data_IF_197935153075
#
_entry.id   IF_197935153075
#
_cell.length_a   1.000
_cell.length_b   1.000
_cell.length_c   1.000
_cell.angle_alpha   90.00
_cell.angle_beta   90.00
_cell.angle_gamma   90.00
#
_symmetry.space_group_name_H-M   'P 1'
#
loop_
_entity.id
_entity.type
_entity.pdbx_description
1 polymer ?
#
# COMPACT_ATOMS: atom_id res chain seq x y z
N UNK A 1 -6.18 9.59 -19.25
CA UNK A 1 -4.97 10.13 -18.58
C UNK A 1 -4.64 8.74 -17.44
N UNK A 2 -3.44 8.42 -17.46
CA UNK A 2 -2.87 7.11 -16.46
C UNK A 2 -2.33 8.14 -15.38
N UNK A 3 -2.37 8.10 -13.83
CA UNK A 3 -2.15 8.08 -12.98
C UNK A 3 -0.80 7.12 -11.98
N UNK A 4 -0.03 7.61 -11.86
CA UNK A 4 0.76 6.93 -10.87
C UNK A 4 1.10 7.57 -9.49
N UNK A 5 1.65 6.66 -8.76
CA UNK A 5 2.14 6.92 -7.65
C UNK A 5 3.65 6.57 -7.40
N UNK A 6 4.43 7.28 -6.64
CA UNK A 6 5.53 6.80 -5.90
C UNK A 6 5.91 7.01 -4.44
N UNK A 7 5.86 5.85 -3.74
CA UNK A 7 5.62 6.01 -2.29
C UNK A 7 7.27 5.73 -1.93
N UNK A 8 7.81 6.82 -1.36
CA UNK A 8 9.27 6.76 -0.74
C UNK A 8 9.15 6.25 0.56
N UNK A 9 10.09 4.73 0.51
CA UNK A 9 10.29 4.04 1.91
C UNK A 9 11.54 4.60 2.36
N UNK A 10 12.76 3.91 1.08
CA UNK A 10 13.69 4.44 1.16
C UNK A 10 14.33 6.00 0.85
N UNK A 11 15.51 6.21 1.60
CA UNK A 11 16.25 7.67 2.13
C UNK A 11 15.22 8.77 3.27
N UNK A 12 14.17 7.98 3.64
CA UNK A 12 13.05 9.08 4.49
C UNK A 12 13.78 9.19 6.11
N UNK A 13 14.75 8.35 6.33
CA UNK A 13 15.83 8.24 7.65
C UNK A 13 14.36 7.41 9.37
N UNK A 14 14.02 6.52 8.22
CA UNK A 14 13.19 5.66 9.28
C UNK A 14 13.67 4.78 9.29
N UNK A 15 14.17 4.27 10.80
CA UNK A 15 15.77 3.08 11.00
C UNK A 15 14.67 1.68 10.92
N UNK A 16 15.88 0.65 10.33
CA UNK A 16 14.81 -0.48 10.16
C UNK A 16 14.27 -1.60 11.37
N UNK A 17 14.41 -0.92 12.63
CA UNK A 17 13.97 -1.41 13.81
C UNK A 17 12.42 -1.18 13.64
N UNK A 18 12.35 0.31 13.22
CA UNK A 18 11.19 0.93 12.87
C UNK A 18 10.00 0.58 12.14
N UNK A 19 11.23 0.16 10.99
CA UNK A 19 10.64 -0.38 9.57
C UNK A 19 9.84 -1.55 9.72
N UNK A 20 10.63 -2.98 10.76
CA UNK A 20 10.03 -3.79 11.00
C UNK A 20 8.86 -3.41 12.38
N UNK A 21 8.73 -2.99 13.08
CA UNK A 21 7.58 -2.62 13.99
C UNK A 21 6.30 -2.14 12.88
N UNK A 22 6.76 -1.22 11.65
CA UNK A 22 5.35 -0.77 11.04
C UNK A 22 5.06 -2.40 10.17
N UNK A 23 5.43 -3.31 9.68
CA UNK A 23 5.15 -4.07 9.11
C UNK A 23 4.53 -5.12 10.23
N UNK A 24 4.51 -5.35 11.88
CA UNK A 24 3.98 -5.96 12.43
C UNK A 24 2.56 -5.24 13.09
N UNK A 25 2.62 -4.69 13.23
CA UNK A 25 1.52 -3.57 13.68
C UNK A 25 -0.04 -3.96 12.81
N UNK A 26 -0.89 -3.82 13.81
CA UNK A 26 -2.31 -4.19 13.48
C UNK A 26 -3.35 -3.44 12.02
N UNK A 27 -3.74 -3.84 11.50
CA UNK A 27 -3.86 -3.19 9.87
C UNK A 27 -4.96 -2.34 10.33
N UNK A 28 -5.05 -1.21 9.78
CA UNK A 28 -4.47 -0.84 8.39
C UNK A 28 -2.93 -0.20 8.99
N UNK A 29 -1.90 -0.84 8.33
CA UNK A 29 -0.21 -0.51 8.35
C UNK A 29 -0.06 1.12 7.77
N UNK A 30 0.89 1.32 8.24
CA UNK A 30 1.36 2.34 7.58
C UNK A 30 1.31 2.53 5.79
N UNK A 31 1.91 1.59 5.31
CA UNK A 31 1.99 1.12 3.70
C UNK A 31 0.27 0.93 3.58
N UNK A 32 -0.87 0.10 3.86
CA UNK A 32 -1.66 -0.17 3.40
C UNK A 32 -2.63 1.44 3.36
N UNK A 33 -2.35 2.44 4.33
CA UNK A 33 -3.20 3.11 4.54
C UNK A 33 -2.79 4.30 3.31
N UNK A 34 -1.53 4.13 2.90
CA UNK A 34 -1.23 5.40 1.55
C UNK A 34 -1.30 4.49 0.65
N UNK A 35 -1.21 3.39 0.34
CA UNK A 35 -1.83 2.70 -0.94
C UNK A 35 -3.13 2.83 -1.17
N UNK A 36 -3.99 2.84 0.34
CA UNK A 36 -5.72 2.78 -0.25
C UNK A 36 -5.77 4.22 -0.70
N UNK A 37 -5.29 5.24 0.09
CA UNK A 37 -5.29 6.86 -0.19
C UNK A 37 -4.92 6.99 -1.57
N UNK A 38 -4.47 6.50 -2.23
CA UNK A 38 -4.12 6.81 -3.52
C UNK A 38 -5.22 6.25 -4.69
N UNK A 39 -5.54 4.80 -3.87
CA UNK A 39 -6.13 3.48 -4.96
C UNK A 39 -7.73 4.24 -4.88
N UNK A 40 -8.34 5.31 -4.05
CA UNK A 40 -9.20 5.77 -3.67
C UNK A 40 -9.28 6.78 -4.57
N UNK A 41 -8.59 7.40 -4.50
CA UNK A 41 -8.11 9.01 -5.65
C UNK A 41 -7.96 8.50 -7.06
N UNK A 42 -8.30 7.17 -7.35
CA UNK A 42 -7.92 6.29 -8.94
C UNK A 42 -7.00 6.08 -9.29
N UNK A 43 -5.98 5.88 -8.54
CA UNK A 43 -4.01 6.04 -8.93
C UNK A 43 -4.08 4.77 -8.90
N UNK A 44 -3.76 4.17 -10.79
CA UNK A 44 -3.79 2.77 -11.04
C UNK A 44 -2.32 1.83 -10.44
N UNK A 45 -1.35 2.72 -10.87
CA UNK A 45 0.35 2.35 -10.68
C UNK A 45 0.68 2.85 -9.40
N UNK A 46 1.39 2.03 -8.56
CA UNK A 46 1.52 2.52 -7.49
C UNK A 46 3.00 1.94 -7.51
N UNK A 47 4.30 2.60 -7.42
CA UNK A 47 5.48 2.45 -6.93
C UNK A 47 5.78 2.73 -5.93
N UNK A 48 6.57 2.12 -4.92
CA UNK A 48 6.49 1.68 -3.55
C UNK A 48 8.48 1.63 -3.42
N UNK A 49 8.99 2.32 -3.30
CA UNK A 49 10.58 2.39 -3.46
C UNK A 49 10.87 2.43 -2.02
N UNK A 50 11.56 0.97 -1.92
CA UNK A 50 11.81 0.42 -0.55
C UNK A 50 13.80 0.27 -0.67
N UNK A 51 14.07 0.26 0.42
CA UNK A 51 15.95 -0.57 0.49
C UNK A 51 15.63 -2.02 0.05
N UNK A 52 16.84 -2.42 -0.63
CA UNK A 52 17.34 -3.63 -0.56
C UNK A 52 17.01 -4.80 0.69
N UNK A 53 16.15 -5.83 -0.13
CA UNK A 53 15.16 -6.91 0.88
C UNK A 53 14.58 -6.42 1.55
N UNK A 54 13.62 -4.95 1.97
CA UNK A 54 12.65 -4.94 2.10
C UNK A 54 11.26 -4.72 1.37
N UNK A 55 11.27 -4.94 0.00
CA UNK A 55 10.13 -5.12 -0.84
C UNK A 55 9.85 -6.50 -0.54
N UNK A 56 10.52 -7.66 -0.50
CA UNK A 56 9.58 -8.67 -0.05
C UNK A 56 9.03 -8.94 0.96
N UNK A 57 9.41 -7.90 2.03
CA UNK A 57 8.88 -8.62 3.61
C UNK A 57 7.58 -7.58 3.68
N UNK A 58 7.52 -6.21 2.61
CA UNK A 58 6.44 -5.50 2.49
C UNK A 58 5.56 -6.25 1.77
N UNK A 59 6.09 -6.67 0.55
CA UNK A 59 4.59 -7.29 -0.12
C UNK A 59 4.34 -8.57 0.20
N UNK A 60 5.04 -9.16 1.25
CA UNK A 60 4.42 -10.51 1.77
C UNK A 60 3.27 -10.06 3.10
N UNK A 61 3.18 -9.21 3.27
CA UNK A 61 2.37 -8.40 4.35
C UNK A 61 0.92 -7.63 3.55
N UNK A 62 1.50 -7.22 2.16
CA UNK A 62 0.48 -6.43 1.62
C UNK A 62 -0.10 -7.50 0.05
N UNK A 63 -0.85 -7.60 0.33
CA UNK A 63 -2.22 -8.69 -0.36
C UNK A 63 -2.81 -7.39 -1.34
N UNK A 64 -2.42 -6.74 -2.01
CA UNK A 64 -2.80 -5.57 -3.14
C UNK A 64 -2.26 -5.59 -4.29
N UNK A 65 -2.82 -5.85 -5.47
CA UNK A 65 -2.38 -5.38 -6.95
C UNK A 65 -2.29 -3.60 -7.25
N UNK A 66 -1.98 -3.70 -8.42
CA UNK A 66 -1.52 -2.46 -8.51
C UNK A 66 -0.27 -1.57 -7.88
N UNK A 67 0.48 -2.52 -7.15
CA UNK A 67 1.49 -2.22 -6.19
C UNK A 67 2.79 -2.96 -7.08
N UNK A 68 3.78 -1.91 -7.36
CA UNK A 68 5.03 -2.52 -7.72
C UNK A 68 6.12 -2.04 -6.53
N UNK A 69 6.88 -3.00 -6.03
CA UNK A 69 7.66 -2.68 -5.11
C UNK A 69 9.08 -2.61 -5.82
N UNK A 70 9.80 -1.73 -5.81
CA UNK A 70 11.41 -1.04 -5.92
C UNK A 70 12.34 -1.16 -5.05
N UNK A 71 13.46 -2.00 -5.07
CA UNK A 71 14.31 -1.82 -4.25
C UNK A 71 15.59 -0.98 -4.47
N UNK A 72 16.75 -0.25 -3.78
CA UNK A 72 17.69 0.48 -4.07
C UNK A 72 18.69 0.33 -3.20
N UNK A 73 19.76 -0.06 -3.80
CA UNK A 73 20.77 -0.71 -2.79
C UNK A 73 21.34 0.45 -1.97
N UNK A 74 20.96 1.46 -1.66
CA UNK A 74 21.77 2.78 -0.96
C UNK A 74 20.39 3.73 -0.05
N UNK A 75 20.14 3.83 1.10
CA UNK A 75 18.96 4.53 1.72
C UNK A 75 19.34 6.20 1.44
N UNK A 76 19.21 6.62 0.32
CA UNK A 76 19.13 7.51 -1.01
C UNK A 76 17.92 8.13 -1.11
N UNK A 77 18.19 9.41 -0.81
CA UNK A 77 16.16 9.93 -0.94
C UNK A 77 15.97 10.69 -2.79
N UNK A 78 17.67 10.68 -2.88
CA UNK A 78 17.63 11.34 -4.82
C UNK A 78 17.68 9.95 -5.54
N UNK A 79 18.06 8.64 -4.89
CA UNK A 79 18.01 7.47 -5.78
C UNK A 79 16.79 6.80 -5.36
N UNK A 80 15.89 6.84 -4.44
CA UNK A 80 14.50 6.26 -4.39
C UNK A 80 13.50 7.26 -5.23
N UNK A 81 13.46 8.42 -5.44
CA UNK A 81 13.08 9.50 -6.54
C UNK A 81 12.83 9.26 -7.68
N UNK A 82 14.46 8.82 -8.35
CA UNK A 82 14.46 8.62 -9.59
C UNK A 82 14.10 7.03 -9.51
N UNK A 83 14.40 5.98 -9.30
CA UNK A 83 13.88 4.94 -9.52
C UNK A 83 12.94 4.62 -9.60
N UNK A 84 11.58 5.39 -8.89
CA UNK A 84 10.17 5.58 -8.79
C UNK A 84 9.31 6.31 -9.56
N UNK A 85 10.33 7.98 -10.13
CA UNK A 85 9.65 8.41 -11.21
C UNK A 85 9.91 7.77 -12.45
N UNK A 86 11.41 7.15 -12.71
CA UNK A 86 11.90 6.73 -14.15
C UNK A 86 11.14 5.33 -14.39
N UNK A 87 10.81 4.44 -13.49
CA UNK A 87 9.28 3.61 -13.43
C UNK A 87 8.20 4.04 -14.18
N UNK A 88 7.78 4.95 -13.30
CA UNK A 88 6.57 6.12 -14.13
C UNK A 88 6.04 6.62 -15.11
N UNK A 89 7.35 7.05 -15.58
CA UNK A 89 7.42 8.07 -16.23
C UNK A 89 7.26 7.62 -17.75
N UNK A 90 7.19 6.28 -17.78
CA UNK A 90 6.97 5.99 -19.24
C UNK A 90 5.57 5.78 -19.39
N UNK A 91 4.67 5.40 -18.54
CA UNK A 91 3.49 4.96 -18.80
C UNK A 91 2.42 6.06 -18.23
N UNK A 92 2.88 6.66 -17.00
CA UNK A 92 1.69 7.59 -16.53
C UNK A 92 2.16 9.11 -16.72
N UNK A 93 1.11 9.66 -17.60
CA UNK A 93 0.77 11.19 -17.96
C UNK A 93 1.19 12.00 -16.66
N UNK A 94 0.87 11.80 -15.07
CA UNK A 94 1.05 12.68 -14.38
C UNK A 94 1.10 11.60 -12.80
N UNK A 95 2.14 12.13 -11.99
CA UNK A 95 2.62 11.09 -10.73
C UNK A 95 2.49 12.04 -10.00
N UNK A 96 2.39 11.37 -8.85
CA UNK A 96 2.25 11.85 -7.50
C UNK A 96 3.58 10.89 -6.68
N UNK A 97 4.15 11.70 -5.88
CA UNK A 97 5.32 11.70 -5.03
C UNK A 97 5.07 11.98 -3.59
N UNK A 98 4.88 10.68 -2.42
CA UNK A 98 4.47 11.22 -1.37
C UNK A 98 5.66 10.08 -0.38
N UNK A 99 5.83 10.77 0.87
CA UNK A 99 6.84 10.38 1.83
C UNK A 99 5.98 9.42 2.45
N UNK A 100 6.31 8.15 2.98
CA UNK A 100 5.63 7.27 3.86
C UNK A 100 5.36 7.74 5.37
N UNK A 101 6.19 8.94 5.60
CA UNK A 101 6.29 9.47 7.15
C UNK A 101 4.85 10.14 7.11
N UNK A 102 3.93 10.64 5.69
CA UNK A 102 3.20 11.25 5.81
C UNK A 102 1.89 10.97 5.54
N UNK A 103 1.54 9.88 6.29
CA UNK A 103 0.21 8.68 5.62
C UNK A 103 -1.20 9.65 6.19
N UNK A 104 -1.34 10.56 6.18
CA UNK A 104 -2.97 10.49 6.78
C UNK A 104 -3.24 11.97 6.23
N UNK A 105 -2.98 12.14 4.58
CA UNK A 105 -3.59 12.60 3.60
C UNK A 105 -5.09 12.22 3.01
N UNK A 106 -5.66 13.00 2.52
CA UNK A 106 -6.98 12.20 2.62
C UNK A 106 -7.28 11.82 0.79
N UNK A 107 -8.25 11.58 0.32
CA UNK A 107 -8.00 11.12 -1.19
C UNK A 107 -8.79 11.99 -1.99
N UNK A 108 -9.40 12.74 -1.52
CA UNK A 108 -10.42 13.65 -2.08
C UNK A 108 -9.14 15.08 -2.13
N UNK A 109 -8.30 15.23 -1.73
CA UNK A 109 -6.80 16.17 -2.01
C UNK A 109 -6.12 15.92 -3.40
N UNK A 110 -5.74 14.22 -3.49
CA UNK A 110 -5.53 13.67 -4.83
C UNK A 110 -6.24 14.09 -5.91
N UNK A 111 -7.59 14.14 -5.81
CA UNK A 111 -8.79 14.08 -6.72
C UNK A 111 -8.57 16.09 -7.15
N UNK A 112 -8.83 16.44 -6.35
CA UNK A 112 -8.62 17.80 -6.49
C UNK A 112 -7.32 18.20 -7.17
N UNK A 113 -6.16 17.70 -6.38
CA UNK A 113 -4.77 17.80 -7.62
C UNK A 113 -4.66 17.18 -8.70
N UNK A 114 -5.55 16.48 -9.09
CA UNK A 114 -5.56 15.80 -10.66
C UNK A 114 -6.46 16.53 -11.61
N UNK A 115 -7.30 17.08 -11.42
CA UNK A 115 -8.15 18.22 -12.08
C UNK A 115 -7.45 19.46 -12.30
N UNK A 116 -6.21 19.49 -11.73
CA UNK A 116 -5.31 20.95 -11.68
C UNK A 116 -4.18 21.00 -13.06
N UNK A 117 -4.50 21.74 -13.92
CA UNK A 117 -3.34 21.83 -14.94
C UNK A 117 -2.31 23.07 -14.37
N UNK A 118 -0.92 21.93 -13.38
CA UNK A 118 0.41 22.44 -13.31
C UNK A 118 1.07 21.02 -13.73
N UNK A 119 2.50 21.52 -13.92
CA UNK A 119 3.23 20.46 -14.13
C UNK A 119 3.68 20.22 -13.02
N UNK A 120 3.85 20.77 -12.06
CA UNK A 120 4.54 20.59 -10.42
C UNK A 120 3.15 21.04 -9.73
N UNK A 121 2.64 20.82 -8.61
CA UNK A 121 1.83 21.20 -8.16
C UNK A 121 1.80 20.12 -6.50
N UNK A 122 1.73 21.10 -5.65
CA UNK A 122 1.83 20.63 -4.07
C UNK A 122 0.76 21.26 -3.30
N UNK A 123 0.01 20.28 -1.96
CA UNK A 123 -0.89 20.71 -1.46
C UNK A 123 -0.30 21.52 0.03
N UNK A 124 -1.24 22.67 0.45
CA UNK A 124 -0.33 23.56 1.34
C UNK A 124 -1.83 23.37 2.51
N UNK A 125 -1.40 23.25 3.62
CA UNK A 125 -2.29 23.70 5.32
C UNK A 125 -1.71 24.81 5.80
N UNK A 126 -2.25 25.94 5.52
CA UNK A 126 -2.13 26.96 6.62
C UNK A 126 -0.36 27.73 6.04
N UNK A 127 -0.66 27.98 4.95
CA UNK A 127 0.90 28.35 4.17
C UNK A 127 1.91 27.49 4.11
N UNK A 128 1.63 26.42 4.26
CA UNK A 128 2.98 25.18 4.85
C UNK A 128 2.47 24.07 3.46
N UNK A 129 3.66 23.61 2.79
CA UNK A 129 3.88 22.53 2.06
C UNK A 129 3.50 21.28 2.99
N UNK A 130 2.76 20.40 2.63
CA UNK A 130 2.76 18.79 2.66
C UNK A 130 3.63 18.29 1.84
N UNK A 131 4.46 16.76 1.93
CA UNK A 131 5.15 16.03 1.52
C UNK A 131 4.21 15.26 0.64
N UNK A 132 3.35 15.73 -0.26
CA UNK A 132 2.35 15.38 -1.21
C UNK A 132 2.52 16.16 -2.32
N UNK A 133 3.27 15.79 -3.46
CA UNK A 133 3.98 16.36 -4.82
C UNK A 133 3.36 15.61 -6.21
N UNK A 134 2.63 16.37 -7.44
CA UNK A 134 2.16 15.51 -8.50
C UNK A 134 2.76 16.24 -9.60
N UNK A 135 3.17 15.63 -10.20
CA UNK A 135 4.23 15.99 -11.47
C UNK A 135 3.90 15.84 -12.79
N UNK A 136 3.94 16.62 -13.35
CA UNK A 136 3.78 16.06 -15.10
C UNK A 136 4.79 14.74 -15.65
N UNK A 137 4.35 14.10 -16.37
CA UNK A 137 5.17 13.17 -16.97
C UNK A 137 6.56 13.95 -17.34
N UNK A 138 6.45 14.87 -18.25
CA UNK A 138 7.36 15.61 -18.72
C UNK A 138 8.52 16.15 -17.73
N UNK A 139 7.99 16.54 -16.50
CA UNK A 139 8.85 17.29 -15.35
C UNK A 139 9.33 16.55 -14.58
N UNK A 140 8.59 14.91 -14.56
CA UNK A 140 9.51 14.08 -14.10
C UNK A 140 10.71 13.38 -14.90
N UNK A 141 10.70 13.31 -16.60
CA UNK A 141 11.34 12.82 -16.88
C UNK A 141 12.87 13.73 -17.01
N UNK A 142 12.38 15.00 -17.15
CA UNK A 142 13.22 16.29 -16.39
C UNK A 142 13.84 16.31 -15.50
N UNK A 143 13.32 15.71 -14.46
CA UNK A 143 14.42 15.82 -12.84
C UNK A 143 14.75 14.69 -12.85
N UNK A 144 14.83 13.25 -13.77
CA UNK A 144 15.26 11.99 -13.75
C UNK A 144 16.09 12.46 -14.54
N UNK A 145 16.61 13.09 -15.39
CA UNK A 145 18.12 13.45 -16.37
C UNK A 145 18.93 14.29 -15.45
N UNK A 146 18.38 14.85 -14.56
CA UNK A 146 19.39 15.83 -14.25
C UNK A 146 19.87 15.07 -12.78
N UNK A 147 19.10 14.27 -12.11
CA UNK A 147 19.59 13.31 -11.15
C UNK A 147 20.67 12.49 -11.52
N UNK A 148 20.26 11.65 -12.54
CA UNK A 148 21.48 10.82 -13.27
C UNK A 148 22.71 11.82 -13.62
N UNK A 149 22.47 12.98 -14.27
CA UNK A 149 23.50 13.72 -14.25
C UNK A 149 24.58 14.33 -13.17
N UNK A 150 23.50 14.63 -11.84
CA UNK A 150 24.53 14.56 -10.29
C UNK A 150 25.19 13.34 -9.47
N UNK A 151 24.30 12.35 -9.99
CA UNK A 151 24.47 11.11 -9.84
C UNK A 151 26.20 10.70 -10.29
N UNK A 152 25.81 10.92 -11.54
CA UNK A 152 27.56 10.32 -12.28
C UNK A 152 28.53 11.64 -12.25
N UNK A 153 27.77 12.63 -11.89
CA UNK A 153 29.23 13.98 -11.41
C UNK A 153 29.74 13.32 -9.83
N UNK A 154 29.14 13.18 -9.17
CA UNK A 154 28.92 12.84 -7.32
C UNK A 154 29.84 11.53 -7.13
N UNK A 155 29.87 10.35 -8.26
CA UNK A 155 30.69 9.15 -8.17
C UNK A 155 32.21 9.75 -7.68
N UNK A 156 32.60 10.92 -7.58
CA UNK A 156 33.52 11.30 -6.97
C UNK A 156 33.89 11.23 -5.27
N UNK A 157 32.58 11.74 -4.85
CA UNK A 157 31.94 12.43 -3.56
C UNK A 157 31.37 11.80 -2.52
N UNK A 158 31.83 10.82 -2.02
CA UNK A 158 31.97 9.86 -0.61
C UNK A 158 30.36 9.83 -0.55
N UNK A 159 30.16 8.65 0.11
CA UNK A 159 29.31 8.02 1.07
C UNK A 159 28.46 8.66 2.14
N UNK A 160 27.48 9.06 2.71
CA UNK A 160 26.40 9.11 3.71
C UNK A 160 26.12 10.52 4.02
N UNK A 161 25.56 11.01 2.48
CA UNK A 161 24.73 12.50 2.92
C UNK A 161 23.39 11.98 3.21
N UNK A 162 22.50 11.24 4.12
CA UNK A 162 20.88 11.65 4.30
C UNK A 162 20.34 12.82 4.44
N UNK A 163 20.32 13.27 3.04
CA UNK A 163 19.49 14.54 3.26
C UNK A 163 18.13 14.10 3.60
N UNK A 164 17.49 14.13 4.36
CA UNK A 164 15.91 13.94 5.35
C UNK A 164 15.31 15.28 4.80
N UNK A 165 15.18 15.66 3.28
CA UNK A 165 14.58 16.75 2.78
C UNK A 165 13.30 16.31 2.03
N UNK A 166 12.38 16.34 2.81
CA UNK A 166 10.65 16.00 1.93
C UNK A 166 10.74 16.68 0.89
N UNK A 167 9.61 15.94 0.12
CA UNK A 167 9.44 16.04 -1.42
C UNK A 167 9.10 17.40 -1.53
N UNK A 168 8.63 18.22 -0.97
CA UNK A 168 8.66 19.49 -1.59
C UNK A 168 10.06 20.52 -1.59
N UNK A 169 10.99 19.73 -0.37
CA UNK A 169 12.28 20.69 -0.25
C UNK A 169 12.78 20.35 -1.61
N UNK A 170 12.95 19.11 -1.85
CA UNK A 170 13.54 17.96 -2.91
C UNK A 170 13.57 19.32 -3.96
N UNK A 171 12.16 19.61 -4.77
CA UNK A 171 11.85 20.09 -5.80
C UNK A 171 12.24 21.46 -5.70
N UNK A 172 12.55 21.99 -4.86
CA UNK A 172 12.44 23.40 -4.82
C UNK A 172 14.51 23.84 -4.58
N UNK A 173 15.23 22.41 -4.39
CA UNK A 173 16.62 22.13 -4.14
C UNK A 173 17.06 22.53 -6.02
N UNK A 174 16.35 21.97 -7.29
CA UNK A 174 16.59 22.08 -8.44
C UNK A 174 15.99 23.28 -9.07
N UNK A 175 15.50 24.10 -8.45
CA UNK A 175 15.02 25.47 -8.35
C UNK A 175 13.49 25.30 -9.59
N UNK A 176 13.05 24.39 -9.29
CA UNK A 176 11.32 24.42 -9.11
C UNK A 176 10.57 24.94 -8.68
N UNK A 177 9.69 25.79 -9.45
CA UNK A 177 8.57 26.27 -8.77
C UNK A 177 7.05 25.66 -8.57
N UNK A 178 6.84 25.30 -7.39
CA UNK A 178 6.02 24.67 -7.27
C UNK A 178 4.01 25.23 -7.02
N UNK A 179 3.38 24.90 -8.10
CA UNK A 179 2.19 25.56 -7.90
C UNK A 179 1.34 24.56 -6.54
N UNK A 180 0.75 25.56 -6.10
CA UNK A 180 -0.25 24.88 -5.29
C UNK A 180 -1.70 24.76 -4.94
N UNK A 181 -2.12 24.01 -3.93
CA UNK A 181 -3.32 23.90 -4.04
C UNK A 181 -3.51 24.40 -2.34
N UNK A 182 -4.17 25.08 -1.57
CA UNK A 182 -4.96 25.32 -0.51
C UNK A 182 -5.81 23.69 -0.07
N UNK A 183 -5.58 23.52 1.57
CA UNK A 183 -6.18 22.17 1.53
C UNK A 183 -6.81 22.46 2.73
N UNK A 184 -7.91 21.93 3.59
CA UNK A 184 -8.37 22.12 4.79
C UNK A 184 -7.93 21.08 5.55
N UNK A 185 -7.48 20.20 5.31
CA UNK A 185 -6.89 18.81 6.11
C UNK A 185 -5.40 19.04 6.68
N UNK A 186 -5.35 19.26 7.63
CA UNK A 186 -3.61 19.55 8.56
C UNK A 186 -2.91 18.22 8.39
N UNK A 187 -3.69 17.02 8.03
CA UNK A 187 -3.11 15.72 8.33
C UNK A 187 -1.84 15.39 7.11
N UNK A 188 -1.86 16.24 5.74
CA UNK A 188 -0.90 16.77 4.93
C UNK A 188 0.65 17.08 5.86
N UNK A 189 0.41 17.43 7.00
CA UNK A 189 1.68 17.92 7.85
C UNK A 189 1.95 16.78 9.09
N UNK A 190 1.14 16.19 8.76
CA UNK A 190 1.42 15.16 10.29
C UNK A 190 2.33 14.01 9.88
N UNK A 191 3.61 13.98 10.41
CA UNK A 191 4.71 13.54 10.30
C UNK A 191 5.17 12.33 11.14
N UNK A 192 5.11 11.25 11.10
CA UNK A 192 5.22 10.47 11.41
C UNK A 192 6.89 9.55 11.24
N UNK A 193 7.48 8.98 12.90
CA UNK A 193 8.97 8.61 12.38
C UNK A 193 8.55 7.21 13.36
N UNK A 194 7.94 6.47 14.02
CA UNK A 194 7.75 5.54 14.38
C UNK A 194 6.74 4.82 14.44
N UNK A 195 6.34 3.74 14.81
CA UNK A 195 5.43 3.02 14.80
C UNK A 195 4.31 2.94 15.54
N UNK A 196 4.87 4.18 17.27
CA UNK A 196 3.83 4.38 18.11
C UNK A 196 3.35 5.40 17.94
N UNK A 197 4.16 6.88 16.88
CA UNK A 197 3.51 8.06 16.94
C UNK A 197 2.48 7.39 15.41
N UNK A 198 2.64 7.03 14.96
CA UNK A 198 1.52 5.98 13.74
C UNK A 198 0.36 5.51 14.37
N UNK A 199 -0.34 5.01 15.10
CA UNK A 199 -0.82 4.60 16.31
C UNK A 199 -1.95 5.55 16.87
N UNK A 200 -0.97 5.92 17.68
CA UNK A 200 -1.35 7.68 18.33
C UNK A 200 -1.92 8.81 17.47
N UNK A 201 -1.29 8.96 16.48
CA UNK A 201 -2.06 9.68 15.31
C UNK A 201 -3.31 9.21 14.55
N UNK A 202 -2.73 7.66 14.46
CA UNK A 202 -4.13 7.58 13.28
C UNK A 202 -5.30 7.37 14.43
N UNK A 203 -5.87 7.69 15.51
CA UNK A 203 -6.97 7.44 16.14
C UNK A 203 -7.62 9.09 16.36
N UNK A 204 -6.47 10.22 15.52
CA UNK A 204 -6.46 11.88 16.05
C UNK A 204 -7.03 11.63 14.54
N UNK A 205 -6.35 11.29 13.33
CA UNK A 205 -6.65 11.39 11.86
C UNK A 205 -7.23 10.43 10.99
N UNK A 206 -7.70 9.12 11.34
CA UNK A 206 -8.49 8.32 11.24
C UNK A 206 -9.69 9.09 11.60
N UNK A 207 -10.09 9.45 10.47
CA UNK A 207 -11.65 10.15 10.14
C UNK A 207 -12.56 9.07 10.49
N UNK A 208 -13.42 9.78 11.72
CA UNK A 208 -14.89 8.92 12.22
C UNK A 208 -15.65 8.86 10.92
N UNK A 209 -15.28 8.45 9.88
CA UNK A 209 -16.03 8.06 8.34
C UNK A 209 -17.13 6.76 8.99
N UNK A 210 -17.96 7.09 9.05
CA UNK A 210 -19.18 6.19 8.71
C UNK A 210 -18.53 5.60 7.43
N UNK A 211 -18.56 4.03 7.42
CA UNK A 211 -18.28 3.30 5.71
C UNK A 211 -18.91 2.05 5.61
N UNK A 212 -19.40 1.67 4.68
CA UNK A 212 -19.96 0.98 4.12
C UNK A 212 -19.20 -0.29 4.71
N UNK A 213 -19.45 -1.13 5.07
CA UNK A 213 -18.34 -1.88 5.29
C UNK A 213 -19.60 -3.44 4.98
N UNK A 214 -19.19 -4.27 3.81
CA UNK A 214 -19.61 -5.58 2.88
C UNK A 214 -18.56 -6.75 3.51
N UNK A 215 -19.29 -7.61 3.76
CA UNK A 215 -18.60 -8.93 4.40
C UNK A 215 -19.11 -9.78 2.99
N UNK A 216 -18.23 -10.20 2.05
CA UNK A 216 -18.33 -11.45 1.15
C UNK A 216 -17.46 -12.36 1.15
N UNK A 217 -18.93 -13.56 0.81
CA UNK A 217 -18.63 -14.85 1.17
C UNK A 217 -19.49 -15.48 -0.08
N UNK A 218 -18.56 -16.60 -0.60
CA UNK A 218 -19.57 -17.53 -1.76
C UNK A 218 -20.26 -18.77 -1.11
N UNK A 219 -21.24 -19.03 -1.73
CA UNK A 219 -22.44 -19.84 -1.03
C UNK A 219 -22.41 -20.93 -2.37
N UNK A 220 -22.85 -22.10 -2.04
CA UNK A 220 -23.54 -22.82 -2.89
C UNK A 220 -24.86 -23.63 -2.53
N UNK A 221 -25.03 -23.97 -1.56
CA UNK A 221 -26.01 -24.58 -0.64
C UNK A 221 -26.00 -23.83 0.91
N UNK A 222 -24.76 -23.52 1.22
CA UNK A 222 -23.94 -23.02 2.29
C UNK A 222 -23.21 -22.00 1.69
N UNK A 223 -22.63 -21.13 3.10
CA UNK A 223 -21.99 -20.09 2.77
C UNK A 223 -20.81 -20.87 3.34
N UNK A 224 -19.90 -21.35 2.29
CA UNK A 224 -18.28 -22.23 2.38
C UNK A 224 -16.83 -21.14 2.20
N UNK A 225 -17.01 -20.16 1.83
CA UNK A 225 -15.77 -19.24 1.38
C UNK A 225 -15.52 -18.04 1.88
N UNK A 226 -14.78 -17.44 2.64
CA UNK A 226 -14.85 -16.44 3.10
C UNK A 226 -13.64 -15.50 3.98
N UNK A 227 -13.50 -14.35 4.19
CA UNK A 227 -12.22 -14.36 5.49
C UNK A 227 -11.99 -15.24 6.51
N UNK A 228 -12.53 -15.46 6.81
CA UNK A 228 -12.38 -17.07 7.52
C UNK A 228 -11.77 -18.15 6.49
N UNK A 229 -11.66 -18.45 5.91
CA UNK A 229 -11.35 -19.55 5.06
C UNK A 229 -9.79 -18.73 4.04
N UNK A 230 -9.82 -17.60 3.76
CA UNK A 230 -8.90 -17.38 2.89
C UNK A 230 -7.58 -16.51 4.17
N UNK A 231 -7.75 -16.27 5.26
CA UNK A 231 -6.80 -15.98 6.25
C UNK A 231 -6.18 -17.39 6.57
N UNK A 232 -7.03 -18.63 6.79
CA UNK A 232 -6.19 -19.54 7.18
C UNK A 232 -5.88 -20.30 5.85
N UNK A 233 -6.39 -20.52 4.44
CA UNK A 233 -5.57 -20.78 3.28
C UNK A 233 -4.63 -20.35 2.87
N UNK A 234 -4.06 -18.51 2.99
CA UNK A 234 -3.00 -18.17 3.25
C UNK A 234 -1.91 -18.45 4.08
N UNK A 235 -2.46 -18.51 5.70
CA UNK A 235 -1.41 -19.14 6.19
C UNK A 235 -0.64 -20.71 6.12
N UNK A 236 -1.96 -21.92 5.42
CA UNK A 236 -1.17 -22.58 5.29
C UNK A 236 -0.38 -22.80 4.49
N UNK A 237 -0.77 -22.30 3.38
CA UNK A 237 0.41 -22.09 2.38
C UNK A 237 1.88 -21.74 2.21
N UNK A 238 1.60 -20.60 3.67
CA UNK A 238 3.23 -19.86 4.36
C UNK A 238 3.71 -21.14 4.84
N UNK A 239 3.03 -21.72 5.80
CA UNK A 239 3.46 -22.40 7.00
C UNK A 239 3.85 -23.75 6.64
N UNK A 240 3.19 -24.41 5.51
CA UNK A 240 2.84 -25.73 4.66
C UNK A 240 2.28 -26.50 6.09
N UNK A 241 1.57 -25.96 7.26
CA UNK A 241 0.97 -26.74 8.28
C UNK A 241 -0.49 -26.20 8.36
N UNK A 242 -1.88 -26.88 8.62
CA UNK A 242 -2.58 -26.56 8.81
C UNK A 242 -2.96 -26.42 10.34
N UNK A 243 -2.06 -26.49 11.23
CA UNK A 243 -1.65 -26.59 12.37
C UNK A 243 -1.45 -25.51 13.03
N UNK A 244 -0.05 -24.99 12.42
CA UNK A 244 0.80 -23.86 12.84
C UNK A 244 -0.23 -22.83 12.28
N UNK A 245 -1.08 -22.70 10.78
CA UNK A 245 -1.66 -22.09 10.41
C UNK A 245 -3.01 -21.65 11.38
N UNK A 246 -3.42 -22.55 12.10
CA UNK A 246 -5.11 -22.36 12.65
C UNK A 246 -4.13 -21.76 14.20
N UNK A 247 -2.94 -22.13 14.07
CA UNK A 247 -2.14 -21.48 15.89
C UNK A 247 -2.39 -19.81 15.86
N UNK A 248 -1.75 -19.88 14.47
CA UNK A 248 -1.06 -18.36 13.97
C UNK A 248 -2.46 -17.46 13.97
N UNK A 249 -3.58 -17.99 13.21
CA UNK A 249 -4.98 -17.19 12.65
C UNK A 249 -5.90 -17.21 14.38
N UNK A 250 -5.15 -17.79 15.29
CA UNK A 250 -5.99 -17.94 16.41
C UNK A 250 -7.60 -19.20 16.46
N UNK A 251 -7.35 -19.76 15.49
CA UNK A 251 -8.22 -20.78 15.54
C UNK A 251 -7.74 -22.15 16.06
N UNK A 252 -9.21 -23.02 16.85
CA UNK A 252 -8.83 -24.01 16.80
C UNK A 252 -8.67 -25.17 15.97
N UNK A 253 -7.95 -26.32 15.82
CA UNK A 253 -7.71 -26.71 14.80
C UNK A 253 -9.08 -28.08 14.18
N UNK A 254 -9.74 -27.98 15.30
CA UNK A 254 -11.13 -28.71 14.39
C UNK A 254 -11.49 -27.52 13.73
N UNK A 255 -12.03 -26.06 13.88
CA UNK A 255 -12.09 -24.97 13.49
C UNK A 255 -11.81 -24.85 11.98
N UNK A 256 -10.54 -25.14 11.88
CA UNK A 256 -10.10 -24.79 10.38
C UNK A 256 -10.30 -26.02 9.70
N UNK A 257 -10.02 -27.15 10.47
CA UNK A 257 -10.83 -28.16 9.37
C UNK A 257 -12.07 -28.03 9.21
N UNK A 258 -12.80 -27.72 9.73
CA UNK A 258 -14.38 -27.68 9.94
C UNK A 258 -14.45 -26.96 8.44
N UNK A 259 -13.81 -25.68 8.47
CA UNK A 259 -13.79 -24.77 7.22
C UNK A 259 -13.32 -25.82 5.63
N UNK A 260 -12.23 -26.29 6.01
CA UNK A 260 -11.66 -26.64 4.56
C UNK A 260 -12.51 -27.81 4.28
N UNK A 261 -13.12 -28.66 5.49
CA UNK A 261 -14.45 -29.51 4.53
C UNK A 261 -15.23 -28.70 4.32
N UNK A 262 -15.73 -28.22 4.68
CA UNK A 262 -16.74 -27.25 4.46
C UNK A 262 -16.68 -26.67 2.81
N UNK A 263 -15.43 -25.94 2.73
CA UNK A 263 -15.48 -25.84 1.29
C UNK A 263 -15.24 -26.76 0.06
N UNK A 264 -14.66 -28.15 0.91
CA UNK A 264 -14.16 -28.87 -0.40
C UNK A 264 -15.39 -29.81 -0.57
N UNK A 265 -16.45 -29.99 0.40
CA UNK A 265 -17.94 -30.73 -0.14
C UNK A 265 -18.86 -29.91 -0.63
N UNK A 266 -18.78 -28.15 -0.71
CA UNK A 266 -19.53 -27.04 -1.36
C UNK A 266 -18.93 -27.24 -2.56
N UNK A 267 -17.49 -27.57 -3.14
CA UNK A 267 -16.77 -27.28 -4.00
C UNK A 267 -16.53 -28.68 -4.89
N UNK A 268 -16.94 -29.85 -4.00
CA UNK A 268 -16.71 -31.23 -4.77
C UNK A 268 -15.06 -31.06 -5.21
N UNK A 269 -14.58 -30.71 -4.03
CA UNK A 269 -13.19 -30.65 -4.98
C UNK A 269 -12.05 -30.50 -3.99
N UNK A 270 -10.67 -31.07 -3.68
CA UNK A 270 -9.69 -30.80 -2.72
C UNK A 270 -8.88 -29.53 -3.04
N UNK A 271 -9.05 -28.65 -2.03
CA UNK A 271 -8.39 -27.36 -1.56
C UNK A 271 -7.37 -27.67 -1.11
N UNK A 272 -7.33 -28.76 0.36
CA UNK A 272 -5.57 -28.96 0.95
C UNK A 272 -5.46 -30.18 0.38
N UNK A 273 -4.30 -30.30 0.14
CA UNK A 273 -3.67 -31.97 0.20
C UNK A 273 -2.72 -31.73 1.11
N UNK A 274 -2.70 -32.99 1.48
CA UNK A 274 -1.51 -33.52 2.88
C UNK A 274 -0.50 -34.61 2.70
N UNK A 275 0.31 -34.33 2.55
CA UNK A 275 1.73 -35.19 2.69
C UNK A 275 2.30 -36.02 3.98
N UNK A 276 2.09 -37.34 3.78
CA UNK A 276 2.14 -37.80 5.54
C UNK A 276 3.28 -38.17 5.64
N UNK A 277 3.53 -37.56 6.74
CA UNK A 277 4.73 -37.16 7.54
C UNK A 277 4.86 -37.66 8.41
N UNK A 278 6.13 -38.47 9.06
CA UNK A 278 6.90 -38.79 10.37
C UNK A 278 6.49 -38.45 11.67
N UNK A 279 7.65 -38.78 12.15
CA UNK A 279 7.21 -37.97 14.01
C UNK A 279 7.01 -36.46 14.12
N UNK A 280 6.85 -35.55 13.10
CA UNK A 280 6.97 -34.23 13.24
C UNK A 280 5.59 -33.34 12.60
N UNK A 281 4.34 -34.50 12.18
CA UNK A 281 3.43 -33.98 11.68
C UNK A 281 3.45 -33.84 10.19
N UNK A 282 2.14 -34.16 9.15
CA UNK A 282 2.44 -34.18 7.74
C UNK A 282 2.62 -32.48 7.19
N UNK A 283 3.03 -32.30 6.12
CA UNK A 283 3.08 -30.60 5.75
C UNK A 283 1.39 -31.08 4.51
N UNK A 284 1.17 -29.56 4.81
CA UNK A 284 0.02 -29.46 4.06
C UNK A 284 -0.05 -28.35 3.09
N UNK A 285 -0.50 -28.25 1.86
CA UNK A 285 -0.15 -27.40 0.56
C UNK A 285 -1.41 -27.46 -0.08
N UNK A 286 -1.42 -26.09 -0.47
CA UNK A 286 -2.96 -25.82 -1.22
C UNK A 286 -2.90 -26.04 -2.79
N UNK A 287 -3.86 -26.97 -3.34
CA UNK A 287 -3.83 -27.67 -4.80
C UNK A 287 -4.06 -26.35 -5.25
N UNK A 288 -3.81 -26.56 -6.90
CA UNK A 288 -3.72 -25.57 -7.93
C UNK A 288 -5.35 -25.09 -7.86
N UNK A 289 -6.41 -26.08 -8.19
CA UNK A 289 -7.63 -25.15 -7.60
C UNK A 289 -8.15 -24.35 -6.25
N UNK A 290 -7.30 -24.73 -5.24
CA UNK A 290 -7.25 -23.65 -4.04
C UNK A 290 -7.14 -22.61 -3.99
N UNK A 291 -5.57 -22.21 -5.19
CA UNK A 291 -4.74 -21.15 -6.14
C UNK A 291 -6.13 -20.63 -6.13
N UNK A 292 -5.86 -21.19 -7.47
CA UNK A 292 -7.74 -20.21 -8.32
C UNK A 292 -8.36 -19.74 -7.77
N UNK A 293 -9.10 -20.84 -6.52
CA UNK A 293 -10.31 -19.75 -6.31
C UNK A 293 -9.97 -18.64 -4.79
N UNK A 294 -8.72 -18.69 -4.05
CA UNK A 294 -8.27 -17.71 -3.36
C UNK A 294 -8.01 -16.34 -4.63
N UNK A 295 -7.55 -16.50 -5.44
CA UNK A 295 -7.27 -15.41 -6.91
C UNK A 295 -8.56 -14.83 -6.74
N UNK A 296 -9.36 -15.59 -6.99
CA UNK A 296 -11.26 -14.84 -8.14
C UNK A 296 -11.93 -14.68 -6.80
N UNK A 297 -11.51 -15.25 -5.97
CA UNK A 297 -12.34 -14.75 -4.47
C UNK A 297 -11.77 -13.34 -4.28
N UNK A 298 -10.37 -13.22 -4.10
CA UNK A 298 -9.81 -12.03 -3.51
C UNK A 298 -10.04 -10.43 -4.85
N UNK A 299 -10.12 -11.13 -5.60
CA UNK A 299 -10.70 -10.50 -6.93
C UNK A 299 -12.22 -9.92 -7.24
N UNK A 300 -12.96 -11.24 -6.47
CA UNK A 300 -14.71 -10.64 -6.48
C UNK A 300 -14.83 -9.28 -4.95
N UNK A 301 -13.94 -9.89 -4.41
CA UNK A 301 -14.06 -9.14 -2.78
C UNK A 301 -13.87 -7.81 -3.40
N UNK A 302 -12.47 -7.47 -3.72
CA UNK A 302 -11.76 -6.32 -4.24
C UNK A 302 -13.16 -5.47 -5.07
N UNK A 303 -13.58 -6.05 -5.81
CA UNK A 303 -15.21 -5.07 -6.47
C UNK A 303 -16.13 -4.98 -6.74
N UNK A 304 -16.21 -5.89 -5.67
CA UNK A 304 -17.42 -6.02 -4.34
C UNK A 304 -17.19 -4.84 -3.46
N UNK A 305 -16.24 -4.46 -3.07
CA UNK A 305 -15.68 -3.37 -1.79
C UNK A 305 -15.79 -1.96 -2.75
N UNK A 306 -15.11 -2.23 -3.57
CA UNK A 306 -14.88 -1.18 -4.65
C UNK A 306 -16.46 -0.13 -4.82
N UNK A 307 -17.17 -1.29 -5.56
CA UNK A 307 -18.73 -0.90 -5.86
C UNK A 307 -19.90 -0.41 -4.90
N UNK A 308 -19.32 -1.08 -3.67
CA UNK A 308 -19.70 -0.79 -2.17
C UNK A 308 -19.61 0.64 -1.73
N UNK A 309 -18.36 0.85 -1.76
CA UNK A 309 -17.59 2.06 -1.57
C UNK A 309 -18.42 3.43 -2.61
N UNK A 310 -18.92 3.34 -3.93
CA UNK A 310 -19.41 4.08 -4.88
C UNK A 310 -20.87 4.26 -4.79
N UNK A 311 -21.68 2.74 -4.09
CA UNK A 311 -22.84 3.32 -3.71
C UNK A 311 -23.04 3.92 -2.22
N UNK A 312 -21.84 3.49 -1.37
CA UNK A 312 -22.13 4.56 -0.12
C UNK A 312 -21.94 5.81 -0.17
N UNK A 313 -20.89 6.25 -1.71
CA UNK A 313 -21.07 7.73 -1.83
C UNK A 313 -21.83 8.43 -2.17
N UNK A 314 -22.86 7.63 -3.14
CA UNK A 314 -24.00 7.92 -4.18
C UNK A 314 -25.17 8.27 -2.98
N UNK A 315 -25.35 7.27 -2.09
CA UNK A 315 -26.57 7.66 -0.78
C UNK A 315 -26.14 8.29 0.27
N UNK A 316 -24.62 8.86 0.86
CA UNK A 316 -24.65 8.93 1.90
C UNK A 316 -23.66 10.28 1.63
N UNK A 317 -23.61 11.16 0.62
CA UNK A 317 -23.17 12.06 0.28
C UNK A 317 -23.36 13.60 0.45
N UNK A 318 -24.97 13.96 0.90
CA UNK A 318 -25.69 15.06 1.32
C UNK A 318 -25.14 15.49 2.77
N UNK A 319 -24.48 15.30 3.39
CA UNK A 319 -24.08 15.47 4.84
C UNK A 319 -25.08 15.67 5.73
N UNK A 320 -26.58 15.23 5.02
CA UNK A 320 -28.21 15.53 6.20
C UNK A 320 -28.03 14.82 7.34
N UNK A 321 -26.97 13.43 7.63
CA UNK A 321 -26.63 13.08 8.73
C UNK A 321 -25.41 13.19 9.68
N UNK A 322 -24.73 13.90 9.72
CA UNK A 322 -23.24 14.23 10.62
C UNK A 322 -23.09 16.22 10.41
#
# INVERSE_FOLDING_TARGET
MKIGAVILVAGVGIPDEEMEKFLEMKRPTIFEQMIVSYQRAGVADIALVTRDGMADKIEQTLHRRGVTFLDIESDSFDLAVLKGLSYLSDTCERIFVGDIRFPFFQPDILVMMQKRQAELLGAVYGGMFGDLICTSQARARNICKKLEQQIEESAEIAEGTVRSTGVAAFWKQFGYRIAHIEVENEGILVKVTSAQEYEERRQIFAEKQIRGHVKVSLAVNRSFFGPGVVTLLTQIDRLGSVREACAKTGMSYSKGWKLIHTAEEETGWKIVERMSGGKNGGEAYITERGHMLLEKYELYRERVEAAAQDIYKDVFQDGELF
#
